data_IF_220001252540
#
_entry.id   IF_220001252540
#
_cell.length_a   1.000
_cell.length_b   1.000
_cell.length_c   1.000
_cell.angle_alpha   90.00
_cell.angle_beta   90.00
_cell.angle_gamma   90.00
#
_symmetry.space_group_name_H-M   'P 1'
#
loop_
_entity.id
_entity.type
_entity.pdbx_description
1 polymer ?
#
# COMPACT_ATOMS: atom_id res chain seq x y z
N UNK A 1 8.63 2.84 0.14
CA UNK A 1 9.62 3.47 0.59
C UNK A 1 9.06 4.32 1.75
N UNK A 2 10.04 4.02 3.20
CA UNK A 2 9.24 4.53 4.40
C UNK A 2 9.84 5.91 4.73
N UNK A 3 8.59 6.72 5.21
CA UNK A 3 8.99 7.60 5.97
C UNK A 3 7.84 7.77 6.62
N UNK A 4 8.69 9.54 7.47
CA UNK A 4 7.71 9.84 8.97
C UNK A 4 6.61 11.31 8.52
N UNK A 5 5.77 10.89 8.81
CA UNK A 5 4.87 12.68 8.71
C UNK A 5 4.15 12.63 10.18
N UNK A 6 4.89 13.62 11.35
CA UNK A 6 4.75 13.27 12.36
C UNK A 6 4.72 12.28 13.25
N UNK A 7 3.43 11.62 14.09
CA UNK A 7 3.81 10.75 14.84
C UNK A 7 3.22 9.67 13.27
N UNK A 8 2.97 9.51 12.51
CA UNK A 8 2.57 8.58 11.38
C UNK A 8 3.92 7.84 10.56
N UNK A 9 4.30 6.64 9.94
CA UNK A 9 4.68 5.53 9.76
C UNK A 9 3.93 5.89 7.80
N UNK A 10 4.58 6.18 6.96
CA UNK A 10 4.08 5.73 6.19
C UNK A 10 5.22 5.09 4.83
N UNK A 11 4.17 4.18 4.12
CA UNK A 11 5.07 3.26 3.22
C UNK A 11 4.16 2.99 2.23
N UNK A 12 4.95 2.40 1.12
CA UNK A 12 4.05 2.58 -0.21
C UNK A 12 4.72 1.65 -1.05
N UNK A 13 3.87 1.25 -2.10
CA UNK A 13 5.04 0.47 -3.35
C UNK A 13 5.86 -0.81 -3.41
N UNK A 14 5.45 -1.71 -2.19
CA UNK A 14 6.18 -2.56 -1.63
C UNK A 14 6.09 -3.91 -2.90
N UNK A 15 5.18 -3.94 -3.98
CA UNK A 15 4.69 -4.83 -4.81
C UNK A 15 5.51 -6.13 -4.52
N UNK A 16 4.74 -6.72 -3.30
CA UNK A 16 5.28 -8.05 -3.03
C UNK A 16 4.74 -8.97 -3.83
N UNK A 17 6.01 -10.13 -4.25
CA UNK A 17 5.81 -11.03 -5.05
C UNK A 17 5.58 -10.74 -6.68
N UNK A 18 6.47 -9.72 -6.60
CA UNK A 18 6.05 -8.60 -8.60
C UNK A 18 7.46 -8.91 -8.95
N UNK A 19 7.98 -9.98 -9.41
CA UNK A 19 9.67 -9.53 -9.72
C UNK A 19 9.75 -8.79 -10.77
N UNK A 20 8.42 -8.35 -11.64
CA UNK A 20 9.42 -6.89 -12.65
C UNK A 20 9.20 -5.94 -11.91
N UNK A 21 9.11 -5.81 -10.37
CA UNK A 21 9.57 -4.90 -9.64
C UNK A 21 10.85 -4.32 -9.94
N UNK A 22 11.94 -5.65 -10.25
CA UNK A 22 13.09 -5.56 -9.66
C UNK A 22 13.89 -4.93 -11.33
N UNK A 23 12.83 -5.00 -12.38
CA UNK A 23 13.31 -4.59 -13.57
C UNK A 23 12.84 -2.75 -13.87
N UNK A 24 11.44 -2.84 -13.35
CA UNK A 24 11.60 -1.03 -13.85
C UNK A 24 12.39 -0.44 -12.17
N UNK A 25 12.66 -0.82 -11.39
CA UNK A 25 13.45 -0.22 -10.19
C UNK A 25 14.06 -0.90 -9.77
N UNK A 26 15.77 -1.34 -10.43
CA UNK A 26 16.11 -1.89 -10.26
C UNK A 26 17.56 -1.20 -9.67
N UNK A 27 17.78 -0.22 -9.55
CA UNK A 27 18.34 0.57 -8.29
C UNK A 27 18.25 0.82 -6.79
N UNK A 28 17.06 0.79 -7.02
CA UNK A 28 16.08 0.88 -5.69
C UNK A 28 16.41 -0.51 -5.26
N UNK A 29 15.76 -1.45 -5.84
CA UNK A 29 15.68 -2.99 -4.98
C UNK A 29 16.84 -3.45 -5.05
N UNK A 30 18.55 -3.37 -5.78
CA UNK A 30 19.28 -3.34 -5.32
C UNK A 30 20.04 -3.14 -4.44
N UNK A 31 20.03 -1.89 -3.50
CA UNK A 31 19.89 -1.17 -2.39
C UNK A 31 19.70 -1.82 -1.12
N UNK A 32 18.29 -1.96 -1.63
CA UNK A 32 17.36 -2.47 -0.28
C UNK A 32 17.50 -4.12 -0.12
N UNK A 33 17.74 -4.74 -1.69
CA UNK A 33 17.69 -6.06 -1.00
C UNK A 33 19.10 -7.28 -1.44
N UNK A 34 20.08 -5.75 -1.40
CA UNK A 34 21.41 -6.45 -1.20
C UNK A 34 22.17 -7.08 -2.48
N UNK A 35 20.93 -7.25 -4.02
CA UNK A 35 21.17 -8.14 -4.95
C UNK A 35 22.20 -7.15 -5.92
N UNK A 36 23.18 -7.70 -6.79
CA UNK A 36 24.28 -6.82 -7.42
C UNK A 36 24.06 -7.04 -8.78
N UNK A 37 22.78 -8.16 -9.53
CA UNK A 37 22.08 -8.31 -10.87
C UNK A 37 20.02 -8.24 -10.59
N UNK A 38 19.64 -7.17 -9.98
CA UNK A 38 18.35 -7.17 -9.95
C UNK A 38 17.60 -7.49 -11.21
N UNK A 39 17.75 -7.21 -12.47
CA UNK A 39 17.17 -7.75 -13.64
C UNK A 39 17.66 -9.33 -13.98
N UNK A 40 17.76 -9.77 -13.47
CA UNK A 40 18.36 -11.17 -14.12
C UNK A 40 18.13 -12.43 -12.88
N UNK A 41 17.61 -11.91 -11.45
CA UNK A 41 17.10 -12.86 -10.31
C UNK A 41 16.11 -14.03 -11.19
N UNK A 42 17.10 -15.26 -10.63
CA UNK A 42 15.85 -16.55 -10.97
C UNK A 42 14.98 -16.33 -9.79
N UNK A 43 14.19 -17.91 -9.79
CA UNK A 43 13.30 -17.58 -8.92
C UNK A 43 13.64 -17.73 -7.47
N UNK A 44 14.53 -18.64 -7.02
CA UNK A 44 14.79 -18.58 -5.76
C UNK A 44 15.58 -17.27 -5.28
N UNK A 45 16.33 -16.93 -6.05
CA UNK A 45 17.58 -14.92 -6.23
C UNK A 45 16.20 -14.25 -5.60
N UNK A 46 15.23 -14.37 -6.28
CA UNK A 46 14.21 -13.47 -6.18
C UNK A 46 13.11 -13.52 -4.89
N UNK A 47 13.15 -14.33 -4.02
CA UNK A 47 12.12 -14.89 -2.97
C UNK A 47 13.33 -14.45 -2.29
N UNK A 48 14.60 -15.11 -2.06
CA UNK A 48 15.86 -14.36 -0.80
C UNK A 48 16.21 -12.77 -1.40
N UNK A 49 15.79 -12.05 -2.10
CA UNK A 49 15.90 -11.17 -2.67
C UNK A 49 14.63 -10.38 -1.75
N UNK A 50 13.38 -10.65 -1.42
CA UNK A 50 12.28 -10.02 -1.26
C UNK A 50 12.26 -10.46 0.28
N UNK A 51 12.63 -11.63 0.82
CA UNK A 51 13.09 -11.36 2.41
C UNK A 51 14.02 -10.96 2.47
N UNK A 52 15.07 -10.67 2.24
CA UNK A 52 16.20 -9.53 2.75
C UNK A 52 15.82 -8.11 2.69
N UNK A 53 14.68 -7.72 1.84
CA UNK A 53 13.86 -6.75 1.93
C UNK A 53 13.44 -6.49 2.72
N UNK A 54 12.07 -7.13 3.15
CA UNK A 54 11.39 -7.07 4.09
C UNK A 54 11.99 -7.81 5.49
N UNK A 55 12.86 -7.92 5.73
CA UNK A 55 13.94 -7.63 7.05
C UNK A 55 14.96 -6.42 7.12
N UNK A 56 15.01 -5.87 6.62
CA UNK A 56 15.55 -4.30 6.47
C UNK A 56 14.39 -3.61 6.26
N UNK A 57 13.46 -3.65 5.98
CA UNK A 57 11.99 -2.94 6.27
C UNK A 57 11.62 -3.25 7.46
N UNK A 58 11.61 -4.42 8.70
CA UNK A 58 11.25 -4.79 9.74
C UNK A 58 12.48 -4.01 10.57
N UNK A 59 13.82 -4.19 10.14
CA UNK A 59 14.48 -3.69 11.60
C UNK A 59 14.28 -2.08 11.36
N UNK A 60 14.73 -1.72 10.05
CA UNK A 60 13.89 0.40 9.58
C UNK A 60 12.75 0.84 10.84
N UNK A 61 11.80 -0.18 10.70
CA UNK A 61 10.55 0.30 11.58
C UNK A 61 10.62 0.05 13.08
N UNK A 62 11.68 -0.81 13.35
CA UNK A 62 12.11 -1.29 14.77
C UNK A 62 12.65 0.02 15.44
N UNK A 63 13.64 0.55 14.58
CA UNK A 63 14.35 1.31 14.51
C UNK A 63 13.92 2.67 15.05
N UNK A 64 12.76 2.95 14.04
CA UNK A 64 11.80 4.30 14.11
C UNK A 64 10.80 4.38 15.19
N UNK A 65 10.25 3.31 15.48
CA UNK A 65 9.45 2.76 16.23
C UNK A 65 9.72 3.10 17.53
N UNK A 66 11.57 3.03 17.98
CA UNK A 66 12.15 2.82 19.24
C UNK A 66 12.45 4.56 19.54
N UNK A 67 12.68 4.95 18.42
CA UNK A 67 13.24 6.34 18.16
C UNK A 67 12.05 7.52 18.26
N UNK A 68 10.74 7.21 18.33
CA UNK A 68 9.99 8.14 18.21
C UNK A 68 8.45 7.36 18.76
N UNK A 69 7.42 8.04 19.23
CA UNK A 69 6.39 7.85 19.34
C UNK A 69 5.62 7.73 17.95
N UNK A 70 5.47 6.66 17.59
CA UNK A 70 4.32 6.24 16.32
C UNK A 70 3.17 6.22 17.11
N UNK A 71 2.06 6.17 16.39
CA UNK A 71 0.17 6.02 16.81
C UNK A 71 0.29 5.07 15.36
N UNK A 72 0.58 5.75 14.07
CA UNK A 72 -0.08 4.80 13.14
C UNK A 72 0.87 4.35 12.04
N UNK A 73 1.09 3.44 11.24
CA UNK A 73 1.53 2.87 10.24
C UNK A 73 0.27 3.18 8.97
N UNK A 74 0.79 3.96 8.03
CA UNK A 74 -0.45 4.17 6.79
C UNK A 74 0.58 3.35 5.77
N UNK A 75 -0.24 2.51 4.73
CA UNK A 75 0.59 1.85 3.87
C UNK A 75 -0.63 2.50 2.56
N UNK A 76 -0.27 3.25 1.61
CA UNK A 76 -0.27 3.82 0.68
C UNK A 76 -0.07 3.08 -0.67
N UNK A 77 -1.02 1.90 -0.67
CA UNK A 77 -1.44 1.07 -1.90
C UNK A 77 -0.52 0.40 -2.58
N UNK A 78 -0.80 -0.55 -3.71
CA UNK A 78 -0.05 -1.37 -4.39
C UNK A 78 0.84 -2.62 -3.38
N UNK A 79 -0.01 -2.84 -2.61
CA UNK A 79 0.84 -3.83 -1.50
C UNK A 79 1.25 -5.17 -1.96
N UNK A 80 0.05 -5.59 -2.69
CA UNK A 80 0.80 -7.35 -3.62
C UNK A 80 0.15 -6.83 -5.11
N UNK A 81 0.84 -7.58 -6.18
CA UNK A 81 0.00 -7.72 -7.06
C UNK A 81 -0.33 -8.63 -7.49
N UNK A 82 -1.31 -9.22 -8.63
CA UNK A 82 -1.50 -10.21 -9.06
C UNK A 82 -3.20 -11.12 -8.46
N UNK A 83 -3.62 -10.07 -7.39
CA UNK A 83 -4.28 -10.93 -6.30
C UNK A 83 -6.15 -10.71 -7.50
N UNK A 84 -5.88 -10.48 -9.12
CA UNK A 84 -7.13 -10.57 -9.29
C UNK A 84 -7.59 -11.94 -9.77
N UNK A 85 -6.78 -13.20 -9.72
CA UNK A 85 -6.81 -14.05 -10.41
C UNK A 85 -6.66 -15.43 -8.96
N UNK A 86 -8.21 -16.04 -9.03
CA UNK A 86 -8.20 -17.01 -7.58
C UNK A 86 -7.01 -17.89 -7.54
N UNK A 87 -6.54 -18.44 -8.82
CA UNK A 87 -5.70 -19.48 -8.38
C UNK A 87 -4.33 -18.59 -8.13
N UNK A 88 -4.03 -17.54 -8.77
CA UNK A 88 -2.57 -16.47 -8.17
C UNK A 88 -2.90 -16.27 -6.66
N UNK A 89 -3.74 -16.20 -6.09
CA UNK A 89 -4.35 -15.64 -4.49
C UNK A 89 -3.58 -16.94 -3.53
N UNK A 90 -3.69 -18.10 -3.85
CA UNK A 90 -3.82 -19.12 -2.82
C UNK A 90 -2.24 -19.16 -3.02
N UNK A 91 -1.35 -19.36 -4.08
CA UNK A 91 0.05 -19.60 -4.22
C UNK A 91 0.68 -18.55 -3.83
N UNK A 92 0.25 -17.34 -3.54
CA UNK A 92 0.99 -16.17 -3.25
C UNK A 92 1.18 -15.91 -1.79
N UNK A 93 -0.03 -16.49 -1.53
CA UNK A 93 -0.57 -16.50 0.45
C UNK A 93 0.13 -17.39 0.56
N UNK A 94 0.50 -18.62 0.02
CA UNK A 94 1.23 -20.02 0.57
C UNK A 94 2.57 -19.72 0.43
N UNK A 95 2.98 -18.86 -0.50
CA UNK A 95 4.54 -18.43 -0.74
C UNK A 95 4.62 -17.71 0.48
N UNK A 96 4.17 -16.58 1.12
CA UNK A 96 4.31 -15.57 2.03
C UNK A 96 4.29 -16.40 3.37
N UNK A 97 3.35 -17.20 3.30
CA UNK A 97 3.37 -17.92 5.00
C UNK A 97 4.37 -18.65 5.38
N UNK A 98 4.70 -19.22 3.84
CA UNK A 98 5.92 -20.40 4.10
C UNK A 98 7.17 -19.63 3.54
N UNK A 99 7.48 -19.34 3.13
CA UNK A 99 8.61 -18.35 2.20
C UNK A 99 9.24 -17.21 2.74
N UNK A 100 8.42 -16.52 3.09
CA UNK A 100 8.61 -15.20 3.39
C UNK A 100 8.10 -14.91 4.57
N UNK A 101 7.65 -15.10 6.13
CA UNK A 101 7.28 -15.14 6.93
C UNK A 101 7.83 -13.41 7.92
N UNK A 102 8.86 -13.40 7.39
CA UNK A 102 9.42 -12.05 7.88
C UNK A 102 8.40 -10.72 7.62
N UNK A 103 7.54 -10.84 6.02
CA UNK A 103 6.57 -10.58 5.72
C UNK A 103 5.19 -9.88 6.64
N UNK A 104 4.78 -11.17 7.57
CA UNK A 104 3.89 -11.06 8.51
C UNK A 104 4.76 -10.57 9.61
N UNK A 105 5.64 -10.46 9.87
CA UNK A 105 6.56 -10.34 11.33
C UNK A 105 6.61 -8.92 11.60
N UNK A 106 6.42 -8.18 10.30
CA UNK A 106 6.59 -6.76 10.32
C UNK A 106 5.14 -6.04 10.95
N UNK A 107 3.77 -6.31 10.50
CA UNK A 107 2.54 -6.19 11.40
C UNK A 107 1.93 -6.63 12.04
N UNK A 108 2.98 -7.81 12.92
CA UNK A 108 2.61 -8.27 14.27
C UNK A 108 3.60 -7.40 14.84
N UNK A 109 4.61 -7.49 14.58
CA UNK A 109 5.56 -6.12 15.26
C UNK A 109 4.70 -4.64 15.35
N UNK A 110 4.08 -4.07 14.31
CA UNK A 110 3.22 -3.25 14.67
C UNK A 110 2.33 -3.22 15.91
N UNK A 111 1.41 -4.23 15.26
CA UNK A 111 0.68 -4.58 16.13
C UNK A 111 0.86 -4.70 18.45
N UNK A 112 1.89 -5.79 18.37
CA UNK A 112 2.47 -5.59 19.62
C UNK A 112 2.92 -4.18 20.21
N UNK A 113 3.21 -3.27 19.35
CA UNK A 113 3.58 -1.86 19.55
C UNK A 113 2.05 -1.08 20.06
N UNK A 114 1.05 -1.78 19.34
CA UNK A 114 0.08 -0.62 19.41
C UNK A 114 -0.48 0.19 18.15
N UNK A 115 0.73 0.05 17.39
CA UNK A 115 0.35 1.03 16.24
C UNK A 115 -0.59 0.44 15.35
N UNK A 116 -1.29 1.38 15.09
CA UNK A 116 -2.65 1.03 14.40
C UNK A 116 -2.34 1.44 12.79
N UNK A 117 -2.52 -0.17 11.96
CA UNK A 117 -1.93 -0.14 10.62
C UNK A 117 -3.46 0.03 9.49
N UNK A 118 -3.00 1.11 9.07
CA UNK A 118 -3.93 1.50 7.54
C UNK A 118 -3.29 1.14 6.18
N UNK A 119 -4.53 0.44 5.73
CA UNK A 119 -4.08 0.88 3.94
C UNK A 119 -5.12 1.27 3.51
N UNK A 120 -4.34 2.53 2.80
CA UNK A 120 -5.33 3.15 1.43
C UNK A 120 -5.09 2.45 0.39
N UNK A 121 -6.31 2.32 -0.40
CA UNK A 121 -6.39 1.32 -1.63
C UNK A 121 -5.78 2.41 -2.92
N UNK A 122 -4.49 1.38 -3.15
CA UNK A 122 -4.04 1.59 -4.81
C UNK A 122 -5.15 1.21 -5.68
N UNK A 123 -4.69 1.56 -7.15
CA UNK A 123 -5.75 1.05 -8.08
C UNK A 123 -5.51 -0.01 -8.12
N UNK A 124 -4.74 -1.10 -7.98
CA UNK A 124 -4.12 -2.57 -8.17
C UNK A 124 -4.77 -3.01 -7.07
N UNK A 125 -4.89 -2.57 -5.57
CA UNK A 125 -5.65 -3.08 -4.79
C UNK A 125 -7.35 -3.53 -4.76
N UNK A 126 -8.18 -1.92 -5.05
CA UNK A 126 -9.41 -2.35 -5.08
C UNK A 126 -10.01 -3.64 -5.86
N UNK A 127 -9.61 -3.82 -6.89
CA UNK A 127 -10.75 -5.16 -7.37
C UNK A 127 -10.31 -6.66 -6.49
N UNK A 128 -8.29 -6.30 -5.41
CA UNK A 128 -8.69 -7.88 -4.98
C UNK A 128 -9.20 -7.93 -3.71
N UNK A 129 -10.09 -6.62 -3.38
CA UNK A 129 -11.29 -6.79 -2.14
C UNK A 129 -12.52 -7.46 -2.37
N UNK A 130 -12.64 -8.04 -3.83
CA UNK A 130 -13.42 -8.75 -4.80
C UNK A 130 -13.22 -10.26 -4.16
N UNK A 131 -12.11 -10.93 -4.11
CA UNK A 131 -11.67 -12.38 -3.81
C UNK A 131 -12.23 -12.23 -2.41
N UNK A 132 -12.60 -12.97 -1.40
CA UNK A 132 -12.42 -13.66 0.03
C UNK A 132 -10.93 -13.71 0.70
N UNK A 133 -10.33 -14.20 -0.17
CA UNK A 133 -9.48 -14.81 0.66
C UNK A 133 -8.25 -13.57 0.40
N UNK A 134 -8.06 -12.58 -0.96
CA UNK A 134 -7.64 -11.43 -0.92
C UNK A 134 -7.76 -10.60 0.43
N UNK A 135 -9.02 -10.34 0.50
CA UNK A 135 -9.70 -9.27 1.87
C UNK A 135 -9.22 -9.81 2.53
N UNK A 136 -9.14 -11.48 3.53
CA UNK A 136 -9.37 -12.14 4.40
C UNK A 136 -7.87 -11.32 4.84
N UNK A 137 -6.87 -11.72 4.05
CA UNK A 137 -5.67 -11.25 4.08
C UNK A 137 -5.36 -9.72 4.26
N UNK A 138 -5.89 -9.31 3.59
CA UNK A 138 -5.79 -7.43 3.97
C UNK A 138 -5.99 -7.29 5.27
N UNK A 139 -7.79 -7.87 5.38
CA UNK A 139 -8.34 -7.36 7.20
C UNK A 139 -7.21 -8.18 8.14
N UNK A 140 -6.10 -9.38 7.54
CA UNK A 140 -4.99 -9.71 9.02
C UNK A 140 -4.28 -8.48 9.23
N UNK A 141 -4.08 -7.76 7.62
CA UNK A 141 -3.09 -7.02 8.01
C UNK A 141 -2.64 -5.35 8.50
N UNK A 142 -4.50 -5.26 8.48
CA UNK A 142 -4.78 -3.40 8.73
C UNK A 142 -6.04 -3.37 9.31
N UNK A 143 -5.95 -2.72 10.42
CA UNK A 143 -7.31 -2.39 11.60
C UNK A 143 -7.99 -1.50 10.69
N UNK A 144 -7.46 -0.71 9.63
CA UNK A 144 -8.42 -0.08 8.85
C UNK A 144 -8.18 0.34 7.45
N UNK A 145 -9.12 0.15 6.48
CA UNK A 145 -9.08 -0.04 4.99
C UNK A 145 -9.55 0.80 3.95
N UNK A 146 -9.25 1.63 3.27
CA UNK A 146 -10.28 2.82 2.66
C UNK A 146 -9.52 3.61 1.55
N UNK A 147 -10.16 4.20 1.01
CA UNK A 147 -9.65 4.71 -0.57
C UNK A 147 -8.34 5.94 0.04
N UNK A 148 -9.74 6.44 1.16
CA UNK A 148 -9.10 7.70 2.05
C UNK A 148 -8.85 7.24 2.93
N UNK A 149 -8.46 8.00 3.98
CA UNK A 149 -7.81 7.84 5.19
C UNK A 149 -7.62 9.22 5.96
N UNK A 150 -8.57 9.59 7.17
CA UNK A 150 -8.38 10.95 7.07
C UNK A 150 -7.06 10.94 9.11
N UNK A 151 -6.56 11.66 9.32
CA UNK A 151 -6.03 11.27 10.63
C UNK A 151 -6.09 13.06 11.17
N UNK A 152 -6.09 13.39 12.05
CA UNK A 152 -6.69 15.13 12.63
C UNK A 152 -7.00 16.22 11.28
N UNK A 153 -5.66 16.38 10.89
CA UNK A 153 -6.10 17.78 9.66
C UNK A 153 -5.68 17.40 8.66
N UNK A 154 -4.62 15.88 8.56
CA UNK A 154 -4.32 15.48 7.03
C UNK A 154 -5.35 14.11 6.39
N UNK A 155 -4.69 14.42 5.23
CA UNK A 155 -5.74 13.65 4.02
C UNK A 155 -4.78 12.34 3.48
N UNK A 156 -4.94 11.49 3.87
CA UNK A 156 -3.82 10.28 3.13
C UNK A 156 -5.14 9.59 2.06
N UNK A 157 -4.02 9.94 0.85
CA UNK A 157 -4.55 8.93 -0.37
C UNK A 157 -3.49 8.78 -0.75
N UNK A 158 -3.32 7.51 -1.84
CA UNK A 158 -2.79 6.71 -2.88
C UNK A 158 -2.49 7.60 -4.54
N UNK A 159 -3.70 8.28 -4.52
CA UNK A 159 -3.92 9.42 -5.72
C UNK A 159 -3.51 10.54 -5.21
N UNK A 160 -3.17 11.47 -6.27
CA UNK A 160 -2.46 12.63 -5.86
C UNK A 160 -2.86 13.61 -6.04
N UNK A 161 -3.41 14.27 -5.24
CA UNK A 161 -3.99 15.26 -5.19
C UNK A 161 -3.62 16.74 -5.37
N UNK A 162 -2.94 16.73 -6.74
CA UNK A 162 -2.13 17.88 -7.16
C UNK A 162 -1.45 17.79 -8.58
N UNK A 163 -1.07 18.30 -9.10
CA UNK A 163 -0.33 19.01 -10.86
C UNK A 163 0.48 17.62 -10.49
N UNK A 164 0.46 17.46 -12.05
CA UNK A 164 1.53 15.78 -12.49
C UNK A 164 1.97 17.02 -13.70
N UNK A 165 3.15 17.24 -13.58
CA UNK A 165 3.49 18.23 -14.84
C UNK A 165 3.76 17.47 -16.01
N UNK A 166 3.80 15.66 -15.78
CA UNK A 166 4.02 14.73 -16.73
C UNK A 166 3.21 14.18 -17.36
N UNK A 167 1.95 15.43 -17.51
CA UNK A 167 0.88 15.19 -18.99
C UNK A 167 -0.15 16.52 -18.81
N UNK A 168 -0.21 16.71 -19.97
CA UNK A 168 -1.64 17.60 -20.12
C UNK A 168 -2.92 17.41 -19.94
N UNK A 169 -3.33 16.14 -19.98
CA UNK A 169 -4.48 15.08 -19.39
C UNK A 169 -4.70 14.88 -18.16
N UNK A 170 -3.48 14.99 -17.05
CA UNK A 170 -3.45 15.19 -16.13
C UNK A 170 -3.94 16.33 -15.30
N UNK A 171 -3.69 17.25 -15.73
CA UNK A 171 -3.66 18.90 -15.11
C UNK A 171 -4.99 18.72 -14.71
N UNK A 172 -4.88 19.91 -13.64
CA UNK A 172 -6.48 20.41 -12.46
C UNK A 172 -6.44 20.37 -11.02
N UNK A 173 -6.98 21.39 -10.81
CA UNK A 173 -6.47 21.83 -9.33
C UNK A 173 -6.88 20.89 -8.29
N UNK A 174 -6.32 20.17 -7.03
CA UNK A 174 -6.80 19.39 -6.16
C UNK A 174 -8.10 19.47 -5.77
N UNK A 175 -9.23 20.32 -6.40
CA UNK A 175 -10.82 20.28 -6.30
C UNK A 175 -11.02 19.36 -7.17
N UNK A 176 -10.90 19.85 -8.48
CA UNK A 176 -11.09 19.16 -9.95
C UNK A 176 -10.20 17.92 -9.98
N UNK A 177 -9.88 17.50 -9.22
CA UNK A 177 -9.12 15.58 -9.27
C UNK A 177 -9.71 15.44 -8.35
N UNK A 178 -9.68 15.92 -6.84
CA UNK A 178 -11.07 15.21 -6.40
C UNK A 178 -12.37 15.01 -6.50
N UNK A 179 -12.99 16.06 -7.50
CA UNK A 179 -14.34 15.95 -8.35
C UNK A 179 -14.34 14.71 -9.15
N UNK A 180 -13.12 14.71 -9.80
CA UNK A 180 -13.27 13.57 -11.16
C UNK A 180 -12.83 11.82 -10.22
N UNK A 181 -12.07 12.53 -9.62
CA UNK A 181 -12.30 10.81 -8.53
C UNK A 181 -13.63 10.63 -7.81
N UNK A 182 -14.42 11.30 -7.53
CA UNK A 182 -15.70 11.17 -6.91
C UNK A 182 -16.84 11.04 -8.55
N UNK A 183 -16.85 11.44 -9.18
CA UNK A 183 -17.39 11.12 -10.31
C UNK A 183 -17.37 9.67 -10.92
N UNK A 184 -15.95 9.46 -10.96
CA UNK A 184 -15.38 7.95 -11.48
C UNK A 184 -16.03 7.12 -10.30
N UNK A 185 -15.70 7.43 -9.04
CA UNK A 185 -16.49 6.51 -8.15
C UNK A 185 -17.74 6.33 -7.87
N UNK A 186 -18.84 7.34 -8.19
CA UNK A 186 -20.08 7.56 -8.09
C UNK A 186 -20.59 6.69 -9.31
N UNK A 187 -20.03 6.88 -10.39
CA UNK A 187 -20.26 6.43 -12.18
C UNK A 187 -19.87 4.43 -11.38
N UNK A 188 -19.15 4.24 -10.22
CA UNK A 188 -18.69 2.28 -10.31
C UNK A 188 -19.70 2.10 -9.17
N UNK A 189 -19.92 3.05 -8.04
CA UNK A 189 -20.82 2.55 -7.02
C UNK A 189 -22.54 2.54 -7.68
N UNK A 190 -22.79 3.38 -8.74
CA UNK A 190 -24.23 2.76 -9.08
C UNK A 190 -24.59 1.50 -8.83
N UNK A 191 -23.85 0.32 -9.12
CA UNK A 191 -24.31 -1.02 -9.18
C UNK A 191 -23.97 -1.87 -8.30
N UNK A 192 -23.41 -1.16 -6.91
CA UNK A 192 -23.32 -1.54 -5.51
C UNK A 192 -23.24 -1.27 -4.25
N UNK A 193 -24.59 -1.07 -3.17
CA UNK A 193 -24.81 -0.58 -2.21
C UNK A 193 -23.68 -0.07 -1.64
N UNK A 194 -23.39 1.22 -1.46
CA UNK A 194 -22.43 2.31 0.04
C UNK A 194 -22.66 3.36 -0.17
N UNK A 195 -23.42 3.83 0.37
CA UNK A 195 -24.03 5.02 0.71
C UNK A 195 -22.89 5.76 2.05
N UNK A 196 -21.85 6.18 0.89
CA UNK A 196 -21.59 7.54 1.97
C UNK A 196 -21.50 8.55 1.50
N UNK A 197 -23.16 9.44 1.78
CA UNK A 197 -23.35 10.73 1.62
C UNK A 197 -22.36 11.52 2.80
N UNK A 198 -21.36 12.35 2.31
CA UNK A 198 -20.98 12.88 2.67
C UNK A 198 -21.64 14.62 2.25
N UNK A 199 -22.60 15.37 3.09
CA UNK A 199 -22.71 16.28 2.94
C UNK A 199 -21.41 17.20 3.15
N UNK A 200 -21.08 17.48 2.10
CA UNK A 200 -20.37 18.97 1.95
C UNK A 200 -20.91 20.06 2.27
N UNK A 201 -21.00 19.79 3.08
CA UNK A 201 -21.22 21.95 3.98
C UNK A 201 -20.62 22.60 2.85
N UNK A 202 -21.94 23.36 2.40
CA UNK A 202 -21.65 24.35 1.55
C UNK A 202 -20.82 25.46 2.74
N UNK A 203 -19.42 25.71 2.59
CA UNK A 203 -18.93 26.22 3.11
C UNK A 203 -18.79 27.14 1.93
N UNK A 204 -19.80 28.60 1.71
CA UNK A 204 -19.82 29.54 0.92
C UNK A 204 -18.28 30.27 1.22
N UNK A 205 -17.78 30.24 -0.04
CA UNK A 205 -16.91 31.42 -0.16
C UNK A 205 -17.64 31.89 -1.49
#
# INVERSE_FOLDING_TARGET
MIFIHQDALISSDWHILHRNIYWFLPKPRGIISGVKNPKQLLYEQFLEAEENTYQKILALIQQLVESRKIHQFIFLGDLVFGFNKPKEVNQKIQILTQKLPVFFEIFQFLENQGIKRSLILGNHDDFKLKNAKAKSLYNLLFDEIGLFIRDNNYLYTHFPLGYSDANDKSRGTPFEKYYRMNQIFMATFTHNHFYIRLKMLAIKM
#
